data_IF_502382746866
#
_entry.id   IF_502382746866
#
_cell.length_a   1.000
_cell.length_b   1.000
_cell.length_c   1.000
_cell.angle_alpha   90.00
_cell.angle_beta   90.00
_cell.angle_gamma   90.00
#
_symmetry.space_group_name_H-M   'P 1'
#
loop_
_entity.id
_entity.type
_entity.pdbx_description
1 polymer ?
#
# COMPACT_ATOMS: atom_id res chain seq x y z
N UNK A 1 -17.12 -18.75 -27.20
CA UNK A 1 -17.03 -18.23 -25.91
C UNK A 1 -18.20 -17.25 -25.40
N UNK A 2 -18.63 -17.67 -24.29
CA UNK A 2 -19.77 -16.80 -23.91
C UNK A 2 -19.32 -15.38 -22.89
N UNK A 3 -20.03 -14.29 -24.00
CA UNK A 3 -19.71 -12.88 -23.59
C UNK A 3 -20.01 -12.71 -21.60
N UNK A 4 -18.38 -13.09 -21.58
CA UNK A 4 -18.57 -12.46 -20.14
C UNK A 4 -19.86 -11.38 -19.48
N UNK A 5 -20.42 -11.38 -18.43
CA UNK A 5 -21.18 -10.50 -18.36
C UNK A 5 -20.43 -9.23 -18.01
N UNK A 6 -20.80 -8.17 -18.65
CA UNK A 6 -19.85 -6.88 -18.05
C UNK A 6 -20.39 -6.75 -16.49
N UNK A 7 -18.44 -6.62 -15.43
CA UNK A 7 -18.95 -6.60 -14.21
C UNK A 7 -19.19 -5.05 -14.60
N UNK A 8 -20.50 -4.91 -13.24
CA UNK A 8 -21.50 -3.60 -12.80
C UNK A 8 -20.22 -2.62 -13.02
N UNK A 9 -20.69 -1.34 -13.30
CA UNK A 9 -19.70 -0.19 -12.51
C UNK A 9 -19.23 -0.73 -11.17
N UNK A 10 -18.25 0.04 -10.45
CA UNK A 10 -17.76 0.17 -9.06
C UNK A 10 -19.29 1.02 -8.63
N UNK A 11 -19.14 0.60 -7.50
CA UNK A 11 -20.00 1.04 -6.31
C UNK A 11 -19.15 1.86 -5.55
N UNK A 12 -19.29 3.45 -6.42
CA UNK A 12 -18.45 4.86 -5.90
C UNK A 12 -18.24 5.25 -4.15
N UNK A 13 -19.62 4.70 -4.04
CA UNK A 13 -20.10 4.60 -2.52
C UNK A 13 -18.99 3.86 -1.55
N UNK A 14 -19.24 2.85 -1.89
CA UNK A 14 -18.36 1.49 -0.82
C UNK A 14 -17.16 1.10 -1.33
N UNK A 15 -16.53 1.57 -2.78
CA UNK A 15 -15.09 1.43 -3.08
C UNK A 15 -13.93 1.85 -2.27
N UNK A 16 -12.95 0.87 -1.97
CA UNK A 16 -11.71 1.21 -1.09
C UNK A 16 -10.79 2.13 -1.80
N UNK A 17 -9.85 2.90 -0.88
CA UNK A 17 -9.16 3.83 -1.09
C UNK A 17 -8.11 3.40 -1.89
N UNK A 18 -7.50 3.27 -3.03
CA UNK A 18 -5.83 3.11 -3.24
C UNK A 18 -5.12 4.39 -3.58
N UNK A 19 -3.53 3.83 -2.90
CA UNK A 19 -2.70 4.40 -2.73
C UNK A 19 -1.27 3.71 -3.50
N UNK A 20 -0.12 4.75 -4.10
CA UNK A 20 0.51 4.22 -4.43
C UNK A 20 1.93 4.74 -3.39
N UNK A 21 2.82 4.33 -3.29
CA UNK A 21 3.98 4.35 -2.26
C UNK A 21 5.42 3.85 -3.26
N UNK A 22 5.54 5.06 -3.35
CA UNK A 22 7.44 5.08 -3.88
C UNK A 22 8.09 5.12 -3.12
N UNK A 23 9.12 4.19 -3.23
CA UNK A 23 10.12 3.76 -2.24
C UNK A 23 9.74 3.22 -1.07
N UNK A 24 9.04 1.73 -1.29
CA UNK A 24 8.73 1.57 0.13
C UNK A 24 9.82 1.27 1.34
N UNK A 25 9.03 1.62 2.25
CA UNK A 25 9.96 1.24 3.82
C UNK A 25 9.66 -0.68 3.73
N UNK A 26 10.96 -1.29 3.85
CA UNK A 26 12.35 -1.16 4.13
C UNK A 26 13.07 -0.61 3.13
N UNK A 27 14.54 -0.59 2.92
CA UNK A 27 15.44 -0.64 2.51
C UNK A 27 15.45 -1.21 1.23
N UNK A 28 15.62 -1.77 0.15
CA UNK A 28 15.34 -2.35 -0.83
C UNK A 28 14.36 -3.43 -0.45
N UNK A 29 12.92 -3.12 -0.18
CA UNK A 29 11.90 -3.82 0.18
C UNK A 29 11.57 -4.83 -0.79
N UNK A 30 11.24 -6.03 -0.62
CA UNK A 30 11.54 -7.07 -1.37
C UNK A 30 10.06 -7.61 -0.98
N UNK A 31 8.87 -7.35 -1.66
CA UNK A 31 7.61 -7.83 -1.19
C UNK A 31 7.19 -9.18 -1.61
N UNK A 32 8.01 -9.85 -1.90
CA UNK A 32 7.96 -11.36 -2.73
C UNK A 32 8.09 -11.94 -0.83
N UNK A 33 8.67 -10.99 0.22
CA UNK A 33 9.76 -11.94 1.36
C UNK A 33 8.30 -11.16 2.54
N UNK A 34 7.88 -12.64 3.17
CA UNK A 34 6.90 -12.05 4.15
C UNK A 34 7.14 -10.65 5.56
N UNK A 35 8.64 -11.01 5.54
CA UNK A 35 9.57 -9.90 6.80
C UNK A 35 9.09 -8.39 6.20
N UNK A 36 9.34 -8.22 4.65
CA UNK A 36 9.41 -6.95 4.27
C UNK A 36 8.14 -6.47 3.92
N UNK A 37 7.20 -7.37 3.53
CA UNK A 37 5.61 -7.46 3.86
C UNK A 37 5.00 -6.80 5.02
N UNK A 38 5.41 -7.38 5.95
CA UNK A 38 5.46 -7.29 7.23
C UNK A 38 5.53 -5.91 7.56
N UNK A 39 7.00 -5.22 7.60
CA UNK A 39 7.37 -4.12 7.66
C UNK A 39 6.67 -3.03 7.42
N UNK A 40 6.30 -3.03 5.78
CA UNK A 40 5.79 -2.37 5.60
C UNK A 40 4.09 -1.87 5.88
N UNK A 41 3.34 -3.32 6.15
CA UNK A 41 2.41 -3.06 6.30
C UNK A 41 2.35 -3.09 8.14
N UNK A 42 3.51 -2.87 9.08
CA UNK A 42 3.15 -1.92 10.68
C UNK A 42 3.35 -0.70 10.08
N UNK A 43 4.52 -0.35 9.64
CA UNK A 43 4.35 1.40 9.20
C UNK A 43 3.12 1.85 8.80
N UNK A 44 2.56 1.49 8.09
CA UNK A 44 1.49 1.80 7.12
C UNK A 44 0.32 1.95 8.77
N UNK A 45 0.49 1.23 8.94
CA UNK A 45 -0.78 0.72 9.98
C UNK A 45 -0.33 1.81 11.55
N UNK A 46 0.83 2.38 11.31
CA UNK A 46 1.56 3.35 12.03
C UNK A 46 0.71 4.65 11.66
N UNK A 47 0.81 4.78 10.17
CA UNK A 47 0.11 6.21 9.87
C UNK A 47 -1.75 5.97 10.42
N UNK A 48 -1.44 5.25 10.13
CA UNK A 48 -3.35 4.98 9.68
C UNK A 48 -4.21 4.79 11.57
N UNK A 49 -3.13 4.99 12.27
CA UNK A 49 -3.42 4.30 13.64
C UNK A 49 -4.24 3.57 14.34
N UNK A 50 -4.68 2.45 12.96
CA UNK A 50 -5.40 1.34 13.11
C UNK A 50 -5.20 0.57 11.96
N UNK A 51 -4.50 -1.00 11.95
CA UNK A 51 -4.07 -2.13 11.24
C UNK A 51 -5.44 -2.36 10.25
N UNK A 52 -6.62 -2.51 10.85
CA UNK A 52 -8.11 -2.17 10.69
C UNK A 52 -8.36 -1.81 9.13
N UNK A 53 -8.06 -1.00 8.73
CA UNK A 53 -8.04 -0.18 7.27
C UNK A 53 -7.13 -0.38 6.57
N UNK A 54 -6.40 -1.41 7.08
CA UNK A 54 -5.51 -1.70 5.65
C UNK A 54 -5.97 -2.80 5.19
N UNK A 55 -6.81 -3.14 4.22
CA UNK A 55 -6.91 -4.49 3.50
C UNK A 55 -5.67 -5.62 3.09
N UNK A 56 -4.91 -4.53 1.98
CA UNK A 56 -3.95 -5.60 0.80
C UNK A 56 -2.63 -4.84 0.52
N UNK A 57 -1.89 -5.27 0.34
CA UNK A 57 -0.46 -4.82 -0.72
C UNK A 57 -0.92 -5.38 -2.26
N UNK A 58 -0.27 -4.98 -3.27
CA UNK A 58 -0.24 -4.88 -4.44
C UNK A 58 1.34 -4.59 -5.02
N UNK A 59 1.71 -5.64 -5.55
CA UNK A 59 3.30 -5.60 -5.52
C UNK A 59 3.03 -5.85 -7.36
N UNK A 60 3.70 -5.31 -8.47
CA UNK A 60 4.26 -5.66 -9.54
C UNK A 60 6.32 -5.91 -9.33
N UNK A 61 6.46 -6.89 -9.62
CA UNK A 61 7.86 -7.44 -10.06
C UNK A 61 8.39 -6.63 -10.74
N UNK A 62 7.71 -5.88 -12.13
CA UNK A 62 8.39 -5.01 -13.30
C UNK A 62 8.27 -4.03 -12.31
N UNK A 63 7.98 -3.55 -11.20
CA UNK A 63 8.43 -1.71 -10.72
C UNK A 63 8.38 -1.80 -9.51
N UNK A 64 9.98 -2.38 -9.12
CA UNK A 64 9.74 -3.01 -7.66
C UNK A 64 9.79 -1.56 -6.47
N UNK A 65 10.26 -0.57 -7.09
CA UNK A 65 9.83 0.26 -6.58
C UNK A 65 9.29 0.83 -5.78
N UNK A 66 8.05 0.39 -6.43
CA UNK A 66 6.50 0.50 -6.26
C UNK A 66 5.20 -0.13 -5.66
N UNK A 67 4.39 0.14 -4.46
CA UNK A 67 3.74 -0.89 -4.06
C UNK A 67 2.39 0.16 -4.13
N UNK A 68 1.19 -0.78 -4.47
CA UNK A 68 -0.44 0.01 -4.65
C UNK A 68 -0.75 -0.21 -2.97
N UNK A 69 -1.51 0.06 -2.06
CA UNK A 69 -2.27 -0.62 -0.98
C UNK A 69 -3.56 0.22 -1.15
N UNK A 70 -4.58 -1.13 -0.45
CA UNK A 70 -6.10 -0.52 -0.51
C UNK A 70 -6.39 -0.35 1.03
N UNK A 71 -7.08 0.72 1.25
CA UNK A 71 -7.42 1.32 2.71
C UNK A 71 -8.63 1.67 2.42
N UNK A 72 -9.15 0.93 3.79
CA UNK A 72 -10.94 1.04 3.42
C UNK A 72 -10.94 2.87 3.86
N UNK A 73 -11.57 3.04 2.98
CA UNK A 73 -12.90 4.22 2.74
C UNK A 73 -13.23 4.83 3.78
N UNK A 74 -13.38 4.29 5.08
CA UNK A 74 -13.89 4.23 6.30
C UNK A 74 -13.17 4.89 7.26
N UNK A 75 -11.89 4.97 6.96
CA UNK A 75 -10.58 5.42 7.54
C UNK A 75 -10.44 6.86 7.56
N UNK A 76 -10.74 7.79 9.26
CA UNK A 76 -10.84 8.88 9.65
C UNK A 76 -9.52 9.53 8.77
N UNK A 77 -8.50 8.48 8.86
CA UNK A 77 -6.59 9.53 9.08
C UNK A 77 -6.67 9.11 7.96
N UNK A 78 -6.63 9.03 7.03
CA UNK A 78 -6.32 8.50 5.58
C UNK A 78 -5.39 9.18 5.19
N UNK A 79 -5.69 10.67 5.05
CA UNK A 79 -4.97 11.85 4.31
C UNK A 79 -3.30 11.90 5.07
N UNK A 80 -3.37 11.70 5.91
CA UNK A 80 -1.77 11.53 6.80
C UNK A 80 -0.86 10.45 5.81
N UNK A 81 -1.86 9.45 5.04
CA UNK A 81 -0.66 8.80 3.95
C UNK A 81 0.17 9.64 3.30
N UNK A 82 -0.89 10.53 2.86
CA UNK A 82 0.10 11.24 1.51
C UNK A 82 1.14 12.13 1.99
N UNK A 83 1.80 12.52 0.75
CA UNK A 83 3.13 13.02 1.06
C UNK A 83 3.73 12.50 1.16
N UNK A 84 5.29 13.25 1.85
CA UNK A 84 6.93 12.58 1.76
C UNK A 84 6.82 11.91 3.43
N UNK A 85 7.54 10.90 3.57
CA UNK A 85 7.65 10.48 5.10
C UNK A 85 9.28 10.01 5.23
N UNK A 86 9.73 10.69 5.51
CA UNK A 86 11.20 10.45 5.95
C UNK A 86 11.59 9.40 7.33
N UNK A 87 12.46 8.27 6.65
CA UNK A 87 12.60 7.04 7.32
C UNK A 87 13.22 7.86 8.65
N UNK A 88 13.83 8.69 8.84
CA UNK A 88 14.59 9.75 10.15
C UNK A 88 13.53 9.86 10.84
N UNK A 89 12.32 10.18 10.39
CA UNK A 89 10.95 10.88 11.25
C UNK A 89 10.56 9.86 12.05
N UNK A 90 10.27 8.68 11.82
CA UNK A 90 9.97 7.12 12.66
C UNK A 90 10.50 5.88 13.11
N UNK A 91 11.85 6.02 12.36
CA UNK A 91 12.93 4.91 12.89
C UNK A 91 13.57 5.69 14.09
N UNK A 92 13.82 5.30 15.04
CA UNK A 92 14.55 5.19 16.27
C UNK A 92 15.77 5.31 16.48
N UNK A 93 16.88 4.89 15.65
CA UNK A 93 18.45 4.58 15.28
C UNK A 93 18.35 4.34 13.77
N UNK A 94 17.88 5.10 12.91
CA UNK A 94 18.13 4.63 11.74
C UNK A 94 20.02 4.47 11.15
N UNK A 95 20.13 3.53 10.15
CA UNK A 95 21.82 3.45 9.44
C UNK A 95 21.68 4.16 8.64
N UNK A 96 23.35 4.59 8.73
CA UNK A 96 23.70 5.99 8.01
C UNK A 96 22.76 5.65 6.35
N UNK A 97 23.00 4.64 5.95
CA UNK A 97 21.85 4.64 4.44
C UNK A 97 20.56 5.12 4.58
N UNK A 98 20.13 5.26 5.52
CA UNK A 98 18.21 5.43 5.73
C UNK A 98 18.16 6.66 6.59
N UNK A 99 19.31 7.71 6.84
CA UNK A 99 18.73 8.56 7.20
C UNK A 99 18.19 9.29 6.07
N UNK A 100 18.92 9.32 5.09
CA UNK A 100 18.90 10.57 3.43
C UNK A 100 17.54 10.02 2.79
N UNK A 101 16.52 8.53 3.37
CA UNK A 101 15.73 7.77 2.71
C UNK A 101 14.58 8.63 2.92
N UNK A 102 13.41 8.32 1.80
CA UNK A 102 11.61 8.84 2.28
C UNK A 102 10.74 8.18 1.31
N UNK A 103 9.67 7.36 1.91
CA UNK A 103 8.84 6.88 0.84
C UNK A 103 7.74 8.05 0.49
N UNK A 104 7.49 8.17 -0.46
CA UNK A 104 6.10 8.87 -0.98
C UNK A 104 5.07 8.41 -1.27
N UNK A 105 4.08 8.82 -0.51
CA UNK A 105 2.49 8.15 -0.89
C UNK A 105 1.40 9.56 -1.55
N UNK A 106 1.03 8.53 -2.68
CA UNK A 106 0.18 9.17 -3.90
C UNK A 106 -1.12 8.48 -3.75
N UNK A 107 -2.26 9.52 -4.59
CA UNK A 107 -3.59 8.59 -4.61
C UNK A 107 -2.84 7.65 -5.85
N UNK A 108 -3.05 6.66 -6.27
CA UNK A 108 -3.44 5.41 -7.08
C UNK A 108 -3.76 6.18 -8.40
N UNK A 109 -3.38 5.64 -9.13
CA UNK A 109 -3.88 6.09 -10.79
C UNK A 109 -5.12 5.44 -10.87
N UNK A 110 -4.85 4.07 -9.74
CA UNK A 110 -6.12 3.22 -10.19
C UNK A 110 -7.29 3.02 -8.93
N UNK A 111 -8.31 3.20 -9.44
CA UNK A 111 -9.42 3.84 -8.38
C UNK A 111 -10.55 2.59 -7.76
N UNK A 112 -10.39 1.35 -8.25
CA UNK A 112 -11.00 -0.09 -8.62
C UNK A 112 -10.29 -1.20 -8.06
N UNK A 113 -10.44 -2.56 -7.92
CA UNK A 113 -9.94 -3.29 -7.41
C UNK A 113 -9.33 -4.17 -8.85
N UNK A 114 -10.46 -4.55 -9.93
CA UNK A 114 -9.56 -5.10 -10.91
C UNK A 114 -8.70 -4.12 -11.73
N UNK A 115 -8.76 -2.84 -11.43
CA UNK A 115 -7.33 -2.12 -12.45
C UNK A 115 -6.04 -2.90 -11.36
N UNK A 116 -6.06 -2.72 -10.37
CA UNK A 116 -4.92 -3.40 -9.33
C UNK A 116 -4.26 -4.40 -9.75
N UNK A 117 -5.66 -5.54 -9.56
CA UNK A 117 -5.32 -6.93 -9.87
C UNK A 117 -4.81 -7.02 -11.05
N UNK A 118 -5.48 -6.56 -12.52
CA UNK A 118 -4.45 -6.83 -13.44
C UNK A 118 -2.94 -6.29 -13.63
N UNK A 119 -2.47 -5.64 -12.76
CA UNK A 119 -1.03 -4.76 -13.27
C UNK A 119 -0.30 -5.71 -11.75
N UNK A 120 -0.75 -5.91 -10.65
CA UNK A 120 0.25 -6.37 -9.09
C UNK A 120 -0.48 -7.82 -8.72
N UNK A 121 0.32 -8.65 -8.28
CA UNK A 121 0.33 -9.23 -7.33
C UNK A 121 -0.30 -8.83 -5.73
N UNK A 122 -1.60 -9.75 -5.74
CA UNK A 122 -2.37 -9.39 -4.22
C UNK A 122 -1.55 -10.37 -3.01
N UNK A 123 -1.49 -9.19 -2.47
CA UNK A 123 -1.08 -9.98 -0.71
C UNK A 123 -1.90 -9.41 0.68
N UNK A 124 -3.00 -10.40 0.75
CA UNK A 124 -4.00 -9.63 1.71
C UNK A 124 -2.90 -9.12 2.99
N UNK A 125 -3.49 -8.47 3.44
CA UNK A 125 -2.83 -7.58 4.80
C UNK A 125 -3.02 -8.03 6.41
N UNK A 126 -4.39 -8.72 6.14
CA UNK A 126 -5.38 -9.57 7.17
C UNK A 126 -5.08 -10.78 6.98
N UNK A 127 -4.13 -11.78 8.04
CA UNK A 127 -3.92 -12.65 8.80
C UNK A 127 -3.97 -12.20 10.23
N UNK A 128 -4.77 -11.72 11.07
CA UNK A 128 -4.10 -12.04 12.26
C UNK A 128 -3.49 -12.48 13.13
N UNK A 129 -2.42 -12.57 13.27
CA UNK A 129 -1.47 -13.03 14.63
C UNK A 129 -2.24 -13.53 15.64
#
# INVERSE_FOLDING_TARGET
MPKRVSTPPPDWKSEPKYFTIYQPYPIHANMELDTDRKLLCFWIACILGDPKYLFALFHKPSSPNMVIIEVDRSCPSYERLLGEHKWSEFLLQPHCDEVARSSKIYYSRWSHARGVEKNGECFIASEPC
#
